data_IF_054606203984
#
_entry.id   IF_054606203984
#
_cell.length_a   1.000
_cell.length_b   1.000
_cell.length_c   1.000
_cell.angle_alpha   90.00
_cell.angle_beta   90.00
_cell.angle_gamma   90.00
#
_symmetry.space_group_name_H-M   'P 1'
#
loop_
_entity.id
_entity.type
_entity.pdbx_description
1 polymer ?
#
# COMPACT_ATOMS: atom_id res chain seq x y z
N UNK A 1 15.04 19.84 -9.48
CA UNK A 1 14.46 18.52 -9.34
C UNK A 1 14.47 17.07 -8.21
N UNK A 2 15.66 16.60 -8.16
CA UNK A 2 15.05 15.63 -7.35
C UNK A 2 14.84 15.90 -5.31
N UNK A 3 14.52 17.47 -5.21
CA UNK A 3 13.74 17.98 -4.27
C UNK A 3 12.94 18.18 -4.35
N UNK A 4 12.10 18.16 -5.76
CA UNK A 4 10.78 18.45 -6.13
C UNK A 4 9.89 17.26 -6.64
N UNK A 5 9.48 16.82 -5.13
CA UNK A 5 8.58 15.52 -5.57
C UNK A 5 7.65 15.57 -6.61
N UNK A 6 6.84 16.46 -6.52
CA UNK A 6 5.55 17.16 -7.31
C UNK A 6 5.70 16.83 -8.96
N UNK A 7 7.11 17.05 -9.66
CA UNK A 7 7.34 16.62 -10.36
C UNK A 7 7.54 14.95 -11.48
N UNK A 8 7.46 14.13 -10.32
CA UNK A 8 7.02 12.61 -10.11
C UNK A 8 5.50 12.80 -11.39
N UNK A 9 4.68 12.21 -11.06
CA UNK A 9 3.41 12.80 -11.37
C UNK A 9 3.31 13.15 -13.09
N UNK A 10 4.21 14.42 -13.15
CA UNK A 10 4.42 15.04 -14.28
C UNK A 10 5.27 13.84 -15.43
N UNK A 11 6.11 13.75 -14.97
CA UNK A 11 7.10 12.71 -15.31
C UNK A 11 6.82 11.08 -16.04
N UNK A 12 5.57 10.91 -15.48
CA UNK A 12 4.96 9.41 -15.56
C UNK A 12 4.29 9.91 -15.74
N UNK A 13 3.07 11.19 -16.18
CA UNK A 13 1.54 11.04 -16.49
C UNK A 13 0.74 10.15 -16.07
N UNK A 14 0.82 9.25 -14.99
CA UNK A 14 0.10 8.18 -14.68
C UNK A 14 0.29 6.57 -14.91
N UNK A 15 1.37 6.56 -15.95
CA UNK A 15 1.88 5.49 -16.06
C UNK A 15 3.33 5.09 -16.33
N UNK A 16 4.24 3.90 -16.41
CA UNK A 16 5.34 3.81 -16.55
C UNK A 16 6.05 4.06 -18.16
N UNK A 17 6.61 5.81 -18.63
CA UNK A 17 6.81 5.66 -19.80
C UNK A 17 8.07 4.79 -20.24
N UNK A 18 8.43 4.25 -21.57
CA UNK A 18 8.96 3.39 -22.11
C UNK A 18 10.44 3.81 -22.27
N UNK A 19 10.83 5.01 -22.47
CA UNK A 19 11.97 5.87 -22.43
C UNK A 19 12.55 6.09 -21.33
N UNK A 20 12.12 6.05 -20.10
CA UNK A 20 12.72 6.58 -18.70
C UNK A 20 13.58 6.04 -18.14
N UNK A 21 13.38 4.55 -18.19
CA UNK A 21 14.04 3.46 -17.84
C UNK A 21 15.37 3.45 -16.93
N UNK A 22 16.37 4.46 -18.04
CA UNK A 22 17.71 4.20 -17.60
C UNK A 22 17.76 5.44 -15.69
N UNK A 23 16.72 6.46 -16.15
CA UNK A 23 16.45 6.99 -15.02
C UNK A 23 16.00 6.74 -13.97
N UNK A 24 15.09 5.91 -13.56
CA UNK A 24 14.53 5.40 -12.87
C UNK A 24 15.30 5.00 -11.43
N UNK A 25 16.42 4.78 -11.60
CA UNK A 25 17.94 4.46 -10.70
C UNK A 25 17.76 5.95 -9.72
N UNK A 26 17.48 7.12 -9.66
CA UNK A 26 17.08 8.51 -9.66
C UNK A 26 16.23 8.19 -8.51
N UNK A 27 15.70 7.67 -8.58
CA UNK A 27 13.92 7.98 -7.55
C UNK A 27 14.74 6.98 -6.28
N UNK A 28 15.58 6.37 -6.03
CA UNK A 28 16.30 6.06 -4.95
C UNK A 28 16.82 6.98 -4.10
N UNK A 29 17.17 8.61 -4.71
CA UNK A 29 17.53 9.70 -3.64
C UNK A 29 16.47 10.51 -3.85
N UNK A 30 15.24 10.42 -4.49
CA UNK A 30 14.36 11.65 -4.47
C UNK A 30 13.99 11.75 -3.80
N UNK A 31 13.25 12.77 -3.14
CA UNK A 31 12.57 13.24 -1.68
C UNK A 31 11.07 12.30 -2.17
N UNK A 32 10.44 12.30 -1.07
CA UNK A 32 9.11 11.05 -1.21
C UNK A 32 8.07 12.11 -1.51
N UNK A 33 7.44 11.32 -2.00
CA UNK A 33 6.33 12.13 -2.67
C UNK A 33 5.27 11.72 -1.75
N UNK A 34 3.67 12.42 -1.19
CA UNK A 34 2.83 12.26 -0.58
C UNK A 34 2.55 10.52 -0.73
N UNK A 35 1.59 10.12 0.53
CA UNK A 35 1.33 8.64 0.82
C UNK A 35 0.54 8.21 -0.60
N UNK A 36 -0.90 9.02 -1.33
CA UNK A 36 -1.30 8.85 -1.98
C UNK A 36 -0.60 8.52 -3.23
N UNK A 37 -0.09 9.53 -3.79
CA UNK A 37 0.81 9.04 -5.42
C UNK A 37 1.62 8.24 -5.23
N UNK A 38 2.47 7.67 -3.71
CA UNK A 38 3.12 6.40 -3.44
C UNK A 38 2.36 5.30 -3.81
N UNK A 39 1.21 5.46 -3.48
CA UNK A 39 0.09 4.40 -3.60
C UNK A 39 -0.26 3.69 -4.70
N UNK A 40 -0.15 4.78 -5.95
CA UNK A 40 -0.62 4.45 -6.75
C UNK A 40 0.89 3.94 -7.95
N UNK A 41 1.84 4.14 -7.49
CA UNK A 41 3.21 3.88 -7.95
C UNK A 41 3.03 1.92 -8.00
N UNK A 42 2.22 1.81 -7.23
CA UNK A 42 2.06 0.36 -7.04
C UNK A 42 0.75 -0.90 -8.15
N UNK A 43 0.64 0.03 -9.17
CA UNK A 43 -0.09 -0.03 -9.87
C UNK A 43 0.03 -0.75 -10.95
N UNK A 44 -0.80 -1.32 -11.37
CA UNK A 44 -0.23 -2.42 -13.00
C UNK A 44 0.73 -1.41 -13.56
N UNK A 45 0.04 -0.24 -14.08
CA UNK A 45 0.42 0.87 -15.07
C UNK A 45 2.20 1.24 -14.80
N UNK A 46 2.62 0.27 -13.67
CA UNK A 46 4.07 0.95 -13.62
C UNK A 46 4.38 -0.05 -13.44
N UNK A 47 4.51 -1.42 -14.03
CA UNK A 47 4.75 -2.60 -14.26
C UNK A 47 5.70 -3.06 -13.15
N UNK A 48 5.76 -3.01 -11.90
CA UNK A 48 5.78 -3.46 -11.05
C UNK A 48 7.34 -3.58 -10.99
N UNK A 49 8.04 -2.38 -11.70
CA UNK A 49 9.41 -1.40 -11.76
C UNK A 49 9.92 -1.83 -10.41
N UNK A 50 11.26 -2.44 -9.90
CA UNK A 50 12.15 -2.86 -8.83
C UNK A 50 12.05 -1.13 -7.93
N UNK A 51 12.90 -0.61 -8.55
CA UNK A 51 13.26 0.95 -8.05
C UNK A 51 11.98 1.65 -7.89
N UNK A 52 10.51 1.15 -8.93
CA UNK A 52 9.83 2.23 -8.28
C UNK A 52 9.15 1.89 -6.72
N UNK A 53 8.67 0.59 -6.87
CA UNK A 53 9.04 0.02 -5.67
C UNK A 53 9.09 0.42 -4.76
N UNK A 54 10.59 0.32 -4.68
CA UNK A 54 11.60 0.75 -3.76
C UNK A 54 11.01 2.22 -3.08
N UNK A 55 11.22 3.12 -4.22
CA UNK A 55 10.77 4.51 -4.43
C UNK A 55 9.30 4.79 -3.32
N UNK A 56 8.48 4.21 -3.85
CA UNK A 56 7.06 4.01 -3.20
C UNK A 56 7.04 3.06 -1.99
N UNK A 57 7.65 2.36 -1.74
CA UNK A 57 7.85 1.65 0.22
C UNK A 57 8.51 2.49 0.94
N UNK A 58 9.54 3.64 0.30
CA UNK A 58 10.46 4.43 1.40
C UNK A 58 9.27 5.33 1.61
N UNK A 59 8.71 5.97 0.13
CA UNK A 59 8.13 7.32 0.38
C UNK A 59 6.81 7.16 1.63
N UNK A 60 6.27 5.68 1.51
CA UNK A 60 5.37 5.54 2.34
C UNK A 60 5.64 5.26 4.07
N UNK A 61 7.12 5.23 4.19
CA UNK A 61 7.45 4.47 5.16
C UNK A 61 8.11 5.99 6.02
N UNK A 62 8.11 6.95 5.05
CA UNK A 62 8.47 8.52 5.50
C UNK A 62 7.89 9.09 6.04
N UNK A 63 6.19 8.83 5.97
CA UNK A 63 4.80 9.87 6.34
C UNK A 63 4.39 8.80 7.54
N UNK A 64 4.30 9.94 9.09
CA UNK A 64 3.51 9.29 9.60
C UNK A 64 2.60 8.51 9.96
N UNK A 65 1.98 7.55 10.37
CA UNK A 65 1.18 6.40 10.48
C UNK A 65 -0.34 7.34 10.50
N UNK A 66 -0.29 8.36 11.27
CA UNK A 66 -1.64 9.73 11.34
C UNK A 66 -1.93 10.49 9.74
N UNK A 67 -0.95 10.44 9.29
CA UNK A 67 -1.25 10.87 7.66
C UNK A 67 -1.87 9.45 6.70
N UNK A 68 -0.90 7.92 7.10
CA UNK A 68 -1.04 6.68 6.01
C UNK A 68 -2.38 6.63 6.30
N UNK A 69 -3.31 6.57 7.46
CA UNK A 69 -4.50 5.88 7.96
C UNK A 69 -5.65 6.52 6.92
N UNK A 70 -5.50 7.99 6.68
CA UNK A 70 -6.55 8.86 5.88
C UNK A 70 -6.89 7.45 4.55
N UNK A 71 -5.51 7.23 3.95
CA UNK A 71 -5.25 6.58 2.89
C UNK A 71 -5.41 5.07 3.08
N UNK A 72 -6.26 4.62 3.96
CA UNK A 72 -6.16 3.15 4.51
C UNK A 72 -6.75 2.45 3.23
N UNK A 73 -8.12 2.96 2.93
CA UNK A 73 -9.12 2.50 1.95
C UNK A 73 -8.19 2.27 0.49
N UNK A 74 -7.25 3.10 0.22
CA UNK A 74 -6.29 3.42 -1.14
C UNK A 74 -5.30 2.35 -0.73
N UNK A 75 -4.94 1.95 0.31
CA UNK A 75 -3.68 1.38 0.66
C UNK A 75 -4.20 -0.22 0.63
N UNK A 76 -5.35 -0.50 0.91
CA UNK A 76 -6.18 -1.76 1.02
C UNK A 76 -6.53 -2.51 -0.36
N UNK A 77 -6.80 -1.23 -1.07
CA UNK A 77 -7.46 -1.50 -2.73
C UNK A 77 -5.95 -1.76 -3.51
N UNK A 78 -4.74 -1.90 -3.58
CA UNK A 78 -3.69 -1.99 -3.87
C UNK A 78 -3.17 -3.47 -3.39
N UNK A 79 -3.43 -4.23 -2.44
CA UNK A 79 -3.44 -5.07 -2.40
C UNK A 79 -3.96 -6.01 -3.36
N UNK A 80 -4.76 -5.58 -4.28
CA UNK A 80 -5.17 -6.59 -5.61
C UNK A 80 -4.00 -6.65 -6.79
N UNK A 81 -3.49 -6.12 -6.79
CA UNK A 81 -1.94 -5.94 -7.76
C UNK A 81 -0.83 -6.55 -7.08
N UNK A 82 -0.93 -6.43 -5.86
CA UNK A 82 0.64 -7.05 -4.54
C UNK A 82 1.35 -8.04 -4.94
N UNK A 83 1.32 -8.44 -6.76
CA UNK A 83 2.15 -9.73 -6.78
C UNK A 83 3.35 -10.01 -6.18
N UNK A 84 4.47 -9.03 -5.76
CA UNK A 84 5.07 -9.40 -4.79
C UNK A 84 5.70 -9.01 -3.77
N UNK A 85 4.63 -8.72 -3.18
CA UNK A 85 4.04 -8.85 -1.43
C UNK A 85 5.00 -7.34 -0.55
N UNK A 86 4.80 -6.31 -1.87
CA UNK A 86 5.39 -5.76 -1.03
C UNK A 86 4.38 -4.47 -0.16
N UNK A 87 3.30 -4.74 -0.57
CA UNK A 87 2.09 -3.71 0.04
C UNK A 87 1.69 -4.48 1.47
N UNK A 88 1.22 -5.89 1.21
CA UNK A 88 0.66 -6.77 2.19
C UNK A 88 2.02 -6.67 3.29
N UNK A 89 3.58 -6.49 3.28
CA UNK A 89 4.59 -6.29 3.99
C UNK A 89 4.63 -4.78 4.68
N UNK A 90 4.44 -4.37 3.79
CA UNK A 90 3.88 -2.53 4.53
C UNK A 90 2.94 -2.33 6.08
N UNK A 91 2.00 -3.03 5.78
CA UNK A 91 0.49 -3.50 6.05
C UNK A 91 1.17 -3.94 7.50
N UNK A 92 1.29 -5.44 7.32
CA UNK A 92 1.84 -6.17 8.71
C UNK A 92 2.50 -5.46 9.08
N UNK A 93 3.72 -5.10 8.61
CA UNK A 93 5.22 -3.84 9.30
C UNK A 93 4.21 -3.11 10.21
N UNK A 94 3.37 -1.95 9.74
CA UNK A 94 2.61 -0.79 10.44
C UNK A 94 2.08 -1.16 11.46
N UNK A 95 0.90 -2.19 10.94
CA UNK A 95 -0.10 -2.73 11.80
C UNK A 95 0.39 -3.13 13.45
N UNK A 96 1.96 -3.64 12.96
CA UNK A 96 2.98 -3.97 14.61
C UNK A 96 3.05 -2.82 15.63
N UNK A 97 3.31 -1.60 15.01
CA UNK A 97 3.69 -0.71 15.72
C UNK A 97 2.10 0.44 16.12
N UNK A 98 0.98 0.40 15.52
CA UNK A 98 -0.38 1.11 15.87
C UNK A 98 -1.46 0.17 15.46
N UNK A 99 -1.97 -0.14 16.20
CA UNK A 99 -2.83 -1.01 17.12
C UNK A 99 -3.96 -0.54 16.27
N UNK A 100 -4.32 0.85 16.29
CA UNK A 100 -5.49 1.65 15.58
C UNK A 100 -4.89 1.70 14.34
N UNK A 101 -4.10 1.69 13.35
CA UNK A 101 -4.01 1.50 11.86
C UNK A 101 -4.71 0.21 11.92
N UNK A 102 -3.96 -0.91 12.46
CA UNK A 102 -3.90 -2.44 12.72
C UNK A 102 -5.80 -2.80 12.34
N UNK A 103 -6.61 -2.00 13.44
CA UNK A 103 -7.94 -1.85 13.52
C UNK A 103 -8.73 -1.44 12.18
N UNK A 104 -8.46 -0.34 11.83
CA UNK A 104 -8.54 0.47 10.74
C UNK A 104 -8.32 -0.90 9.29
N UNK A 105 -7.60 -1.19 8.95
CA UNK A 105 -7.05 -2.01 7.77
C UNK A 105 -7.63 -3.07 8.05
N UNK A 106 -8.37 -4.04 9.32
CA UNK A 106 -9.02 -5.23 8.88
C UNK A 106 -10.45 -4.80 9.15
N UNK A 107 -10.69 -3.29 9.45
CA UNK A 107 -12.52 -3.02 8.98
C UNK A 107 -12.73 -2.81 7.86
N UNK A 108 -11.41 -2.16 6.90
CA UNK A 108 -12.05 -1.99 5.91
C UNK A 108 -11.34 -3.25 5.15
N UNK A 109 -10.69 -4.43 5.36
CA UNK A 109 -10.66 -5.79 4.47
C UNK A 109 -11.76 -6.49 4.67
N UNK A 110 -12.67 -6.46 5.67
CA UNK A 110 -13.74 -7.28 5.79
C UNK A 110 -15.17 -6.09 5.25
N UNK A 111 -15.44 -4.78 4.90
CA UNK A 111 -15.83 -3.98 4.02
C UNK A 111 -15.56 -4.68 3.12
N UNK A 112 -14.99 -4.18 2.63
CA UNK A 112 -14.04 -5.13 0.96
C UNK A 112 -13.89 -6.51 0.45
N UNK A 113 -14.36 -7.10 1.40
CA UNK A 113 -14.28 -8.82 1.04
C UNK A 113 -15.93 -9.05 0.16
N UNK A 114 -16.31 -8.36 -0.20
CA UNK A 114 -18.09 -8.76 -0.62
C UNK A 114 -18.02 -7.58 -1.90
N UNK A 115 -18.88 -8.00 -2.95
CA UNK A 115 -18.81 -6.79 -3.92
C UNK A 115 -20.59 -6.04 -3.45
N UNK A 116 -21.32 -6.96 -2.48
CA UNK A 116 -22.78 -6.81 -2.41
C UNK A 116 -22.55 -6.53 -0.80
N UNK A 117 -24.04 -5.83 -0.26
CA UNK A 117 -23.87 -5.58 1.33
C UNK A 117 -24.57 -6.51 1.64
N UNK A 118 -25.07 -7.63 1.10
CA UNK A 118 -26.08 -8.92 1.39
C UNK A 118 -24.75 -10.40 1.64
N UNK A 119 -23.45 -10.02 1.74
CA UNK A 119 -22.02 -10.58 1.53
C UNK A 119 -22.51 -12.24 0.54
N UNK A 120 -22.83 -11.64 -0.86
CA UNK A 120 -23.37 -12.89 -1.03
C UNK A 120 -22.00 -13.65 -2.32
N UNK A 121 -21.45 -12.37 -3.12
CA UNK A 121 -20.64 -12.31 -3.81
C UNK A 121 -19.30 -11.85 -3.31
N UNK A 122 -18.32 -12.99 -3.46
CA UNK A 122 -17.03 -12.23 -2.94
C UNK A 122 -16.20 -11.51 -3.49
N UNK A 123 -15.30 -10.69 -3.44
CA UNK A 123 -14.26 -9.70 -4.42
C UNK A 123 -13.44 -10.30 -4.60
N UNK A 124 -13.35 -10.34 -5.68
CA UNK A 124 -11.63 -11.07 -6.20
C UNK A 124 -10.39 -10.60 -5.70
N UNK A 125 -10.69 -9.59 -4.69
CA UNK A 125 -9.50 -8.92 -3.74
C UNK A 125 -9.73 -10.47 -2.32
N UNK A 126 -10.57 -10.83 -2.22
CA UNK A 126 -10.43 -11.72 -0.94
C UNK A 126 -10.19 -12.24 -0.45
N UNK A 127 -9.08 -13.36 -1.20
CA UNK A 127 -7.83 -13.93 -1.10
C UNK A 127 -6.81 -13.27 -0.28
N UNK A 128 -6.86 -12.51 -1.19
CA UNK A 128 -5.28 -11.42 -0.87
C UNK A 128 -5.60 -10.82 0.69
N UNK A 129 -7.01 -10.07 0.59
CA UNK A 129 -7.65 -9.63 2.36
C UNK A 129 -7.11 -10.77 3.41
N UNK A 130 -8.03 -11.96 3.16
CA UNK A 130 -8.23 -12.56 4.25
C UNK A 130 -6.51 -13.64 4.59
N UNK A 131 -5.75 -13.46 3.29
CA UNK A 131 -4.46 -14.06 4.17
C UNK A 131 -4.26 -12.78 4.60
N UNK A 132 -3.84 -11.27 4.43
CA UNK A 132 -3.04 -10.51 5.24
C UNK A 132 -3.97 -10.42 6.51
N UNK A 133 -4.91 -10.10 6.27
CA UNK A 133 -5.65 -10.33 8.04
C UNK A 133 -5.35 -11.70 8.46
N UNK A 134 -5.14 -12.85 7.88
CA UNK A 134 -4.74 -13.99 9.31
C UNK A 134 -3.52 -13.73 9.46
N UNK A 135 -2.04 -13.26 8.60
CA UNK A 135 -1.35 -12.88 9.13
C UNK A 135 -0.82 -11.68 10.05
N UNK A 136 -1.87 -10.57 9.75
CA UNK A 136 -1.96 -9.64 11.25
C UNK A 136 -2.37 -10.08 12.54
N UNK A 137 -3.65 -11.03 12.55
CA UNK A 137 -4.06 -11.57 13.69
C UNK A 137 -3.20 -12.28 14.39
N UNK A 138 -2.36 -13.35 13.53
CA UNK A 138 -1.21 -13.88 13.99
C UNK A 138 -0.33 -13.38 14.79
N UNK A 139 0.37 -12.16 14.05
CA UNK A 139 1.60 -10.97 14.58
C UNK A 139 0.83 -10.33 15.68
N UNK A 140 -0.20 -10.47 16.19
CA UNK A 140 -0.33 -9.59 17.76
C UNK A 140 -0.37 -10.45 18.83
N UNK A 141 0.25 -9.80 19.96
CA UNK A 141 0.42 -10.69 21.06
C UNK A 141 -0.90 -10.78 21.82
N UNK A 142 -1.17 -12.03 22.77
CA UNK A 142 -2.38 -12.54 23.26
C UNK A 142 -3.20 -11.47 23.76
N UNK A 143 -2.87 -10.45 24.77
CA UNK A 143 -3.43 -9.52 25.07
C UNK A 143 -4.08 -8.43 23.75
N UNK A 144 -3.55 -8.46 22.66
CA UNK A 144 -4.32 -7.03 21.79
C UNK A 144 -5.00 -7.81 20.86
N UNK A 145 -5.32 -9.31 21.05
CA UNK A 145 -6.08 -10.27 20.62
C UNK A 145 -7.35 -10.00 21.34
N UNK A 146 -7.63 -9.92 22.22
CA UNK A 146 -9.02 -9.87 23.00
C UNK A 146 -9.63 -8.42 22.82
N UNK A 147 -8.79 -7.53 22.07
CA UNK A 147 -9.67 -6.11 22.26
C UNK A 147 -10.18 -6.32 20.76
N UNK A 148 -10.02 -7.38 19.59
CA UNK A 148 -10.86 -7.00 18.36
C UNK A 148 -11.44 -8.48 17.81
#
# INVERSE_FOLDING_TARGET
>A
AISDPEALPLIFGGHLPDDVNSQLKYLLVWEPVNPLTAVTMFLPAYKNHPFIIQYAMRALESHSVDITFFYVPQIVQTLRYDALGYVERYILETAQFSQLFAHQIIWNMKANSYKDDDAQVPDEIKPALDGVMGKMVESFVPLDRDFY
#
